data_IF_117569888101
#
_entry.id   IF_117569888101
#
_cell.length_a   1.000
_cell.length_b   1.000
_cell.length_c   1.000
_cell.angle_alpha   90.00
_cell.angle_beta   90.00
_cell.angle_gamma   90.00
#
_symmetry.space_group_name_H-M   'P 1'
#
loop_
_entity.id
_entity.type
_entity.pdbx_description
1 polymer ?
#
# COMPACT_ATOMS: atom_id res chain seq x y z
N UNK A 1 11.85 -1.88 6.79
CA UNK A 1 11.27 -1.01 6.49
C UNK A 1 11.01 -1.40 5.00
N UNK A 2 9.95 -1.34 3.87
CA UNK A 2 9.87 -1.91 2.44
C UNK A 2 9.54 -0.77 1.66
N UNK A 3 9.58 -0.31 0.68
CA UNK A 3 8.64 0.92 0.08
C UNK A 3 8.25 0.46 -1.51
N UNK A 4 7.43 0.45 -1.66
CA UNK A 4 6.76 -0.14 -2.89
C UNK A 4 6.39 1.05 -4.12
N UNK A 5 7.21 1.16 -4.87
CA UNK A 5 6.95 1.95 -6.13
C UNK A 5 5.98 1.34 -7.14
N UNK A 6 4.69 2.11 -7.54
CA UNK A 6 4.16 1.52 -8.82
C UNK A 6 3.01 0.75 -7.98
N UNK A 7 2.60 0.68 -6.55
CA UNK A 7 1.84 0.31 -5.73
C UNK A 7 0.21 -0.26 -6.02
N UNK A 8 -0.33 1.02 -6.49
CA UNK A 8 -1.78 1.22 -7.53
C UNK A 8 -1.82 0.38 -8.44
N UNK A 9 -0.86 -0.34 -9.48
CA UNK A 9 -0.68 -1.60 -10.14
C UNK A 9 -1.03 -2.88 -10.53
N UNK A 10 -1.11 -3.56 -10.48
CA UNK A 10 -1.78 -4.92 -10.35
C UNK A 10 -0.54 -5.40 -9.60
N UNK A 11 0.58 -5.85 -9.83
CA UNK A 11 1.79 -6.37 -9.15
C UNK A 11 2.14 -5.42 -7.65
N UNK A 12 1.86 -4.04 -8.14
CA UNK A 12 2.63 -3.73 -6.97
C UNK A 12 1.17 -3.65 -5.68
N UNK A 13 0.29 -3.33 -6.11
CA UNK A 13 -0.70 -3.84 -5.16
C UNK A 13 -1.16 -5.20 -4.43
N UNK A 14 -0.42 -6.30 -5.11
CA UNK A 14 -0.45 -7.85 -4.59
C UNK A 14 0.80 -8.14 -3.55
N UNK A 15 2.03 -7.11 -4.28
CA UNK A 15 3.23 -7.57 -3.37
C UNK A 15 2.71 -6.35 -1.80
N UNK A 16 2.36 -5.71 -1.86
CA UNK A 16 1.92 -4.88 -0.88
C UNK A 16 1.02 -5.63 0.21
N UNK A 17 0.40 -6.33 -0.40
CA UNK A 17 -0.80 -7.32 0.17
C UNK A 17 -0.62 -8.62 1.17
N UNK A 18 0.39 -9.04 0.01
CA UNK A 18 1.33 -10.10 1.11
C UNK A 18 2.40 -9.85 1.76
N UNK A 19 3.21 -8.32 2.18
CA UNK A 19 3.79 -8.27 2.80
C UNK A 19 3.28 -8.03 3.84
N UNK A 20 1.99 -7.80 4.20
CA UNK A 20 1.40 -6.93 5.01
C UNK A 20 1.17 -8.29 5.87
N UNK A 21 0.57 -9.38 5.16
CA UNK A 21 -0.44 -10.57 5.55
C UNK A 21 0.91 -11.53 6.28
N UNK A 22 2.37 -11.17 5.95
CA UNK A 22 3.81 -11.51 6.68
C UNK A 22 4.01 -10.31 7.93
N UNK A 23 3.48 -9.98 8.16
CA UNK A 23 3.43 -8.82 9.20
C UNK A 23 4.62 -7.71 9.07
N UNK A 24 5.10 -7.91 7.73
CA UNK A 24 6.19 -6.87 7.33
C UNK A 24 6.26 -4.94 7.21
N UNK A 25 6.33 -4.26 8.04
CA UNK A 25 5.99 -2.85 7.63
C UNK A 25 6.12 -2.38 6.40
N UNK A 26 5.51 -2.23 5.78
CA UNK A 26 5.36 -1.82 3.98
C UNK A 26 4.75 -0.32 4.10
N UNK A 27 5.93 0.40 2.86
CA UNK A 27 5.16 1.92 2.48
C UNK A 27 4.44 1.94 0.97
N UNK A 28 3.58 2.58 0.77
CA UNK A 28 3.34 2.17 -0.63
C UNK A 28 3.45 4.11 -1.22
N UNK A 29 3.82 4.35 -2.43
CA UNK A 29 3.69 5.53 -2.80
C UNK A 29 2.48 5.51 -3.88
N UNK A 30 1.88 6.45 -3.93
CA UNK A 30 0.84 6.67 -4.96
C UNK A 30 0.79 8.14 -5.64
N UNK A 31 1.07 8.44 -6.57
CA UNK A 31 1.01 10.12 -6.83
C UNK A 31 0.23 10.64 -6.99
N UNK A 32 -0.12 11.83 -7.01
CA UNK A 32 -1.32 12.29 -6.67
C UNK A 32 -2.78 12.38 -8.10
N UNK A 33 -1.74 11.67 -9.58
CA UNK A 33 -2.41 11.18 -10.72
C UNK A 33 -3.01 10.20 -10.88
N UNK A 34 -2.60 9.39 -9.36
CA UNK A 34 -2.86 8.07 -9.31
C UNK A 34 -4.58 7.97 -9.91
N UNK A 35 -5.01 6.83 -10.14
CA UNK A 35 -6.79 6.72 -10.48
C UNK A 35 -6.92 6.38 -8.57
N UNK A 36 -8.53 7.18 -7.99
CA UNK A 36 -8.50 7.24 -6.80
C UNK A 36 -9.25 5.97 -6.13
N UNK A 37 -10.20 5.03 -7.20
CA UNK A 37 -10.45 3.88 -6.94
C UNK A 37 -9.11 3.09 -6.73
N UNK A 38 -8.00 3.45 -7.22
CA UNK A 38 -6.82 1.82 -7.12
C UNK A 38 -6.37 2.37 -5.92
N UNK A 39 -6.11 4.06 -5.59
CA UNK A 39 -5.35 4.28 -4.27
C UNK A 39 -6.28 3.65 -3.21
N UNK A 40 -7.58 3.98 -3.12
CA UNK A 40 -8.63 3.28 -2.16
C UNK A 40 -8.69 1.66 -1.65
N UNK A 41 -8.47 0.69 -2.98
CA UNK A 41 -7.94 -0.31 -2.84
C UNK A 41 -6.90 -0.55 -2.19
N UNK A 42 -5.80 0.48 -2.36
CA UNK A 42 -4.36 0.29 -1.70
C UNK A 42 -4.38 0.50 -0.26
N UNK A 43 -5.10 1.41 0.01
CA UNK A 43 -5.64 1.59 1.36
C UNK A 43 -6.26 1.02 2.06
N UNK A 44 -7.54 0.26 1.47
CA UNK A 44 -8.29 -0.71 2.33
C UNK A 44 -7.08 -1.90 2.74
N UNK A 45 -6.56 -2.12 1.53
CA UNK A 45 -5.21 -3.32 2.51
C UNK A 45 -4.65 -3.17 3.11
N UNK A 46 -3.83 -1.67 3.97
CA UNK A 46 -3.25 -1.19 4.71
C UNK A 46 -3.93 -1.33 6.14
N UNK A 47 -3.36 -2.27 6.90
CA UNK A 47 -3.06 -1.88 8.84
C UNK A 47 -3.62 -0.56 8.47
N UNK A 48 -4.51 -0.37 9.70
CA UNK A 48 -4.56 1.64 10.45
C UNK A 48 -3.51 1.73 10.67
N UNK A 49 -2.64 1.96 10.62
CA UNK A 49 -1.69 2.99 10.71
C UNK A 49 -2.13 3.19 12.54
N UNK A 50 -1.50 2.63 13.64
CA UNK A 50 -1.60 3.11 15.02
C UNK A 50 -1.32 4.50 14.71
N UNK A 51 -1.61 5.42 15.45
CA UNK A 51 -1.40 6.56 15.27
C UNK A 51 -0.29 7.19 15.78
N UNK A 52 0.19 8.26 14.79
CA UNK A 52 1.23 9.58 15.27
C UNK A 52 1.42 9.83 16.85
N UNK A 53 2.62 8.98 17.40
CA UNK A 53 2.86 9.54 18.68
C UNK A 53 3.29 10.96 18.37
#
# INVERSE_FOLDING_TARGET
>A
MILVVGATGLLGGEICRRLRERGQPVRALARHTSDPSKVQRLRASAPRSSAAT
#
